data_IF_140483057914
#
_entry.id   IF_140483057914
#
_cell.length_a   1.000
_cell.length_b   1.000
_cell.length_c   1.000
_cell.angle_alpha   90.00
_cell.angle_beta   90.00
_cell.angle_gamma   90.00
#
_symmetry.space_group_name_H-M   'P 1'
#
loop_
_entity.id
_entity.type
_entity.pdbx_description
1 polymer ?
#
# COMPACT_ATOMS: atom_id res chain seq x y z
N UNK A 1 -18.91 11.69 -1.21
CA UNK A 1 -18.30 10.78 -0.83
C UNK A 1 -19.03 9.56 -1.30
N UNK A 2 -18.01 9.14 -2.43
CA UNK A 2 -18.07 7.88 -3.34
C UNK A 2 -18.43 6.18 -2.62
N UNK A 3 -19.17 6.22 -2.21
CA UNK A 3 -19.23 4.28 -1.94
C UNK A 3 -18.38 3.60 -2.52
N UNK A 4 -18.22 3.46 -4.03
CA UNK A 4 -17.64 2.96 -4.92
C UNK A 4 -15.84 3.04 -4.66
N UNK A 5 -15.12 4.32 -4.18
CA UNK A 5 -14.10 4.58 -3.93
C UNK A 5 -13.35 3.89 -2.70
N UNK A 6 -14.88 4.12 -1.22
CA UNK A 6 -13.78 3.31 -0.33
C UNK A 6 -14.07 1.77 -0.22
N UNK A 7 -14.99 1.39 -1.51
CA UNK A 7 -14.58 -0.26 -1.40
C UNK A 7 -13.39 -1.06 -2.24
N UNK A 8 -13.01 -0.21 -3.08
CA UNK A 8 -11.90 -0.18 -4.24
C UNK A 8 -10.69 0.10 -3.10
N UNK A 9 -10.45 1.12 -2.40
CA UNK A 9 -9.65 1.12 -1.01
C UNK A 9 -9.81 -0.42 0.18
N UNK A 10 -11.17 -0.26 0.33
CA UNK A 10 -10.89 -1.70 1.61
C UNK A 10 -10.89 -3.04 0.81
N UNK A 11 -10.97 -3.68 -0.59
CA UNK A 11 -10.61 -4.24 -1.06
C UNK A 11 -8.96 -4.19 -1.68
N UNK A 12 -8.43 -3.81 -1.79
CA UNK A 12 -7.10 -2.81 -1.80
C UNK A 12 -6.07 -3.11 -0.49
N UNK A 13 -6.73 -2.49 0.69
CA UNK A 13 -6.04 -3.06 1.90
C UNK A 13 -6.27 -4.45 1.99
N UNK A 14 -7.14 -5.17 1.89
CA UNK A 14 -7.05 -6.82 2.25
C UNK A 14 -5.83 -7.59 1.26
N UNK A 15 -5.55 -6.69 0.29
CA UNK A 15 -4.28 -7.38 -0.88
C UNK A 15 -2.86 -7.26 -0.14
N UNK A 16 -3.08 -6.10 0.33
CA UNK A 16 -1.41 -5.65 0.92
C UNK A 16 -1.44 -6.61 2.28
N UNK A 17 -2.85 -7.07 2.95
CA UNK A 17 -2.96 -7.64 4.15
C UNK A 17 -2.60 -9.04 3.63
N UNK A 18 -2.75 -9.47 2.89
CA UNK A 18 -2.41 -10.96 2.32
C UNK A 18 -0.88 -10.98 2.00
N UNK A 19 -0.33 -9.85 0.89
CA UNK A 19 0.97 -9.68 0.91
C UNK A 19 1.97 -9.70 2.22
N UNK A 20 1.27 -9.58 3.43
CA UNK A 20 2.58 -9.03 4.48
C UNK A 20 3.08 -10.04 5.19
N UNK A 21 1.21 -11.12 5.64
CA UNK A 21 1.27 -12.45 5.74
C UNK A 21 2.39 -13.10 5.24
N UNK A 22 2.33 -13.74 3.73
CA UNK A 22 2.85 -14.13 3.05
C UNK A 22 4.88 -13.77 2.91
N UNK A 23 4.93 -12.70 3.39
CA UNK A 23 6.39 -12.16 3.70
C UNK A 23 6.89 -12.89 4.33
N UNK A 24 6.43 -13.46 5.54
CA UNK A 24 7.23 -13.75 6.20
C UNK A 24 7.85 -15.55 6.03
N UNK A 25 7.27 -16.04 4.94
CA UNK A 25 7.88 -17.60 5.03
C UNK A 25 8.55 -17.75 3.44
N UNK A 26 9.41 -16.55 3.01
CA UNK A 26 9.78 -16.99 1.96
C UNK A 26 11.15 -16.41 1.30
N UNK A 27 12.24 -16.60 1.62
CA UNK A 27 13.28 -16.18 0.95
C UNK A 27 13.52 -16.80 -0.77
N UNK A 28 13.77 -15.86 -1.89
CA UNK A 28 13.53 -16.17 -3.46
C UNK A 28 11.89 -16.31 -3.77
N UNK A 29 11.71 -15.49 -5.08
CA UNK A 29 11.03 -15.87 -6.33
C UNK A 29 9.99 -15.15 -6.91
N UNK A 30 10.09 -14.34 -7.81
CA UNK A 30 8.98 -13.94 -8.62
C UNK A 30 8.22 -13.15 -7.89
N UNK A 31 8.78 -11.79 -9.15
CA UNK A 31 8.04 -10.28 -8.93
C UNK A 31 6.71 -10.82 -9.76
N UNK A 32 5.86 -10.95 -10.03
CA UNK A 32 4.60 -11.04 -10.45
C UNK A 32 4.14 -9.59 -10.24
N UNK A 33 4.14 -8.99 -11.52
CA UNK A 33 3.59 -7.91 -11.91
C UNK A 33 1.95 -7.90 -12.12
N UNK A 34 1.58 -7.20 -11.08
CA UNK A 34 -0.07 -7.17 -12.00
C UNK A 34 -0.16 -5.94 -12.79
N UNK A 35 -0.51 -6.53 -14.40
CA UNK A 35 0.05 -5.59 -15.66
C UNK A 35 -2.30 -5.81 -15.37
N UNK A 36 -2.47 -4.28 -15.02
CA UNK A 36 -3.79 -3.96 -15.34
C UNK A 36 -3.57 -2.58 -16.23
N UNK A 37 -4.64 -2.34 -16.68
CA UNK A 37 -4.62 -1.06 -17.51
C UNK A 37 -3.85 0.29 -16.99
N UNK A 38 -3.22 0.97 -17.32
CA UNK A 38 -2.50 1.93 -16.82
C UNK A 38 -3.38 3.15 -16.22
N UNK A 39 -4.29 3.21 -16.87
CA UNK A 39 -6.05 4.38 -16.67
C UNK A 39 -6.73 4.03 -15.35
N UNK A 40 -6.75 2.59 -15.39
CA UNK A 40 -7.40 1.84 -13.74
C UNK A 40 -6.33 2.56 -12.66
N UNK A 41 -5.14 1.99 -12.64
CA UNK A 41 -4.04 2.35 -11.62
C UNK A 41 -4.52 3.94 -11.25
N UNK A 42 -4.03 4.69 -12.28
CA UNK A 42 -4.00 6.10 -12.09
C UNK A 42 -5.14 6.97 -11.34
N UNK A 43 -6.50 6.08 -11.90
CA UNK A 43 -7.64 6.32 -11.59
C UNK A 43 -8.24 6.01 -9.64
N UNK A 44 -7.39 5.01 -9.10
CA UNK A 44 -7.43 4.51 -8.27
C UNK A 44 -6.48 5.15 -7.43
N UNK A 45 -5.31 5.69 -7.84
CA UNK A 45 -4.19 6.26 -7.14
C UNK A 45 -5.10 7.60 -6.54
N UNK A 46 -5.75 8.35 -7.98
CA UNK A 46 -6.16 9.73 -6.97
C UNK A 46 -7.59 9.66 -6.39
N UNK A 47 -8.15 8.52 -6.74
CA UNK A 47 -9.43 8.27 -5.38
C UNK A 47 -8.89 8.04 -3.85
N UNK A 48 -7.73 7.23 -3.97
CA UNK A 48 -6.81 7.48 -2.70
C UNK A 48 -6.49 8.06 -1.90
N UNK A 49 -6.18 9.17 -3.07
CA UNK A 49 -5.14 10.34 -2.36
C UNK A 49 -5.90 11.13 -1.24
N UNK A 50 -7.35 11.46 -1.30
CA UNK A 50 -8.17 11.96 -0.21
C UNK A 50 -7.67 11.47 1.58
N UNK A 51 -7.62 10.13 1.17
CA UNK A 51 -7.35 9.47 2.39
C UNK A 51 -6.05 8.64 2.76
N UNK A 52 -5.04 9.23 2.17
CA UNK A 52 -3.56 9.46 2.29
C UNK A 52 -3.13 10.59 2.37
N UNK A 53 -3.74 11.37 2.67
CA UNK A 53 -3.43 12.88 3.21
C UNK A 53 -3.79 13.15 4.67
N UNK A 54 -4.49 12.28 5.34
CA UNK A 54 -4.49 12.13 6.93
C UNK A 54 -3.27 11.19 7.39
N UNK A 55 -2.25 10.88 6.80
CA UNK A 55 -1.62 9.86 7.50
C UNK A 55 -0.38 10.50 7.24
N UNK A 56 -0.10 10.31 8.24
CA UNK A 56 1.29 11.05 8.93
C UNK A 56 2.34 10.70 7.52
N UNK A 57 3.04 11.52 6.89
CA UNK A 57 4.23 11.55 5.75
C UNK A 57 5.13 10.59 5.59
N UNK A 58 5.73 10.12 7.05
CA UNK A 58 6.11 8.77 7.12
C UNK A 58 5.47 7.22 6.53
N UNK A 59 4.24 7.55 6.82
CA UNK A 59 3.06 6.07 6.57
C UNK A 59 2.98 6.53 5.07
N UNK A 60 2.39 7.75 4.30
CA UNK A 60 1.97 8.26 3.21
C UNK A 60 3.33 7.82 2.24
N UNK A 61 4.57 8.13 2.33
CA UNK A 61 5.54 7.49 1.25
C UNK A 61 5.90 6.48 1.28
N UNK A 62 5.63 4.97 2.27
CA UNK A 62 5.55 3.71 2.05
C UNK A 62 4.49 3.24 1.32
N UNK A 63 3.72 3.67 1.38
CA UNK A 63 2.45 3.13 0.67
C UNK A 63 2.21 3.62 -1.31
N UNK A 64 2.88 5.12 -1.06
CA UNK A 64 3.00 5.81 -2.38
C UNK A 64 4.09 4.76 -3.28
N UNK A 65 5.31 4.36 -2.60
CA UNK A 65 5.79 3.70 -3.46
C UNK A 65 5.41 2.36 -4.18
N UNK A 66 4.57 1.68 -2.68
CA UNK A 66 3.79 0.33 -3.08
C UNK A 66 3.31 0.32 -4.21
N UNK A 67 1.89 1.58 -3.78
CA UNK A 67 0.95 2.20 -4.83
C UNK A 67 1.38 2.53 -6.52
N UNK A 68 2.18 3.61 -6.27
CA UNK A 68 2.77 4.35 -7.52
C UNK A 68 3.43 3.24 -8.23
N UNK A 69 4.59 2.89 -7.51
CA UNK A 69 5.88 2.47 -7.60
C UNK A 69 5.86 0.57 -8.00
N UNK A 70 4.64 0.19 -7.35
CA UNK A 70 4.53 -1.21 -7.12
C UNK A 70 5.98 -1.68 -6.50
N UNK A 71 6.40 -1.35 -5.64
CA UNK A 71 7.55 -1.98 -5.29
C UNK A 71 7.51 -2.30 -4.19
N UNK A 72 8.36 -3.66 -3.89
CA UNK A 72 8.25 -4.56 -3.44
C UNK A 72 8.45 -4.15 -1.66
N UNK A 73 8.59 -4.38 -0.14
CA UNK A 73 8.40 -3.88 1.01
C UNK A 73 10.71 -3.70 1.19
N UNK A 74 10.91 -4.99 0.56
CA UNK A 74 12.68 -4.64 0.76
C UNK A 74 13.17 -3.46 -0.22
N UNK A 75 12.45 -3.32 -0.96
CA UNK A 75 12.97 -2.40 -2.34
C UNK A 75 12.66 -1.07 -1.54
N UNK A 76 11.30 -1.15 -0.95
CA UNK A 76 11.04 0.23 -0.37
C UNK A 76 11.81 0.51 1.01
N UNK A 77 12.46 0.08 1.65
CA UNK A 77 13.64 -0.42 2.81
C UNK A 77 14.51 0.51 2.20
N UNK A 78 15.36 -0.15 0.94
CA UNK A 78 16.24 0.20 0.39
C UNK A 78 16.33 1.74 -0.29
N UNK A 79 15.31 1.82 -0.66
CA UNK A 79 14.60 3.35 -1.54
C UNK A 79 14.65 4.34 -0.05
N UNK A 80 14.21 3.76 1.05
CA UNK A 80 13.87 4.67 1.87
C UNK A 80 14.94 5.12 3.08
N UNK A 81 16.11 4.37 2.96
CA UNK A 81 17.28 3.73 3.86
C UNK A 81 16.58 3.12 5.31
N UNK A 82 15.67 2.35 5.20
CA UNK A 82 15.17 1.65 6.61
C UNK A 82 14.81 0.70 6.46
N UNK A 83 14.76 0.48 8.14
CA UNK A 83 14.87 -1.14 8.25
C UNK A 83 13.49 -2.09 8.06
N UNK A 84 13.82 -3.27 7.27
CA UNK A 84 12.33 -3.81 6.76
C UNK A 84 11.41 -3.76 7.86
N UNK A 85 11.78 -4.02 9.31
CA UNK A 85 10.67 -4.00 10.18
C UNK A 85 10.51 -2.97 10.23
N UNK A 86 10.89 -1.54 10.06
CA UNK A 86 10.15 -0.29 9.92
C UNK A 86 9.27 -0.01 8.60
N UNK A 87 9.35 -0.70 7.55
CA UNK A 87 8.38 -0.43 6.30
C UNK A 87 7.08 -1.28 6.66
N UNK A 88 7.50 -2.91 7.33
CA UNK A 88 6.31 -3.65 7.66
C UNK A 88 5.22 -2.77 8.98
N UNK A 89 6.40 -1.99 9.68
CA UNK A 89 5.08 -1.78 10.72
C UNK A 89 4.56 -0.17 10.19
N UNK A 90 5.10 0.59 9.52
CA UNK A 90 4.00 1.43 8.91
C UNK A 90 3.46 1.09 8.16
N UNK A 91 3.43 0.33 7.59
CA UNK A 91 2.42 0.04 6.44
C UNK A 91 1.05 -0.44 7.60
N UNK A 92 1.65 -1.35 8.56
CA UNK A 92 0.68 -1.79 9.39
C UNK A 92 -0.40 -0.86 10.27
N UNK A 93 0.06 0.39 10.13
CA UNK A 93 -0.35 1.44 10.93
C UNK A 93 -1.06 2.52 9.48
N UNK A 94 -0.79 2.69 9.05
CA UNK A 94 -1.17 3.20 7.43
C UNK A 94 -2.50 2.75 7.53
N UNK A 95 -2.73 0.98 7.16
CA UNK A 95 -3.67 0.49 7.28
C UNK A 95 -5.10 0.31 8.32
N UNK A 96 -4.19 0.79 9.71
CA UNK A 96 -4.87 1.08 10.89
C UNK A 96 -5.48 2.59 11.07
N UNK A 97 -5.09 3.34 10.06
CA UNK A 97 -5.53 4.43 9.99
C UNK A 97 -6.35 5.10 8.83
N UNK A 98 -6.72 4.40 7.88
CA UNK A 98 -7.27 4.22 6.75
C UNK A 98 -8.72 3.07 7.36
N UNK A 99 -8.53 2.34 7.51
CA UNK A 99 -9.62 1.48 8.09
C UNK A 99 -10.25 2.50 8.72
N UNK A 100 -9.78 3.40 9.99
CA UNK A 100 -10.65 3.98 11.09
C UNK A 100 -11.68 5.24 10.05
N UNK A 101 -11.12 6.10 8.94
CA UNK A 101 -11.52 7.20 8.32
C UNK A 101 -12.22 6.54 7.33
N UNK A 102 -13.08 5.55 7.04
CA UNK A 102 -13.60 4.76 6.01
C UNK A 102 -14.62 4.14 6.71
N UNK A 103 -14.85 4.52 7.83
CA UNK A 103 -16.71 3.88 8.89
C UNK A 103 -17.04 5.34 8.64
#
# INVERSE_FOLDING_TARGET
>A
MNESEGIALRSWLADIASDVLDTQTAASADADTPSGPVDARTAEWQASLPHLEDLPPAQREVLALRLRDGMDYPDIAVRLGLPLGTVHSRIARARGSLGKNTS
#
